data_IF_075718254739
#
_entry.id   IF_075718254739
#
_cell.length_a   1.000
_cell.length_b   1.000
_cell.length_c   1.000
_cell.angle_alpha   90.00
_cell.angle_beta   90.00
_cell.angle_gamma   90.00
#
_symmetry.space_group_name_H-M   'P 1'
#
loop_
_entity.id
_entity.type
_entity.pdbx_description
1 polymer ?
#
# COMPACT_ATOMS: atom_id res chain seq x y z
N UNK A 1 -6.85 -33.22 -17.57
CA UNK A 1 -5.78 -32.14 -16.56
C UNK A 1 -6.56 -31.00 -16.87
N UNK A 2 -7.57 -30.58 -15.58
CA UNK A 2 -7.78 -29.37 -15.92
C UNK A 2 -7.15 -28.30 -15.00
N UNK A 3 -6.25 -27.44 -16.05
CA UNK A 3 -5.55 -26.28 -15.86
C UNK A 3 -6.87 -25.38 -15.24
N UNK A 4 -6.13 -25.07 -13.57
CA UNK A 4 -7.07 -23.85 -13.10
C UNK A 4 -6.17 -22.83 -13.20
N UNK A 5 -7.26 -22.05 -14.70
CA UNK A 5 -6.73 -20.39 -14.75
C UNK A 5 -6.81 -20.13 -13.30
N UNK A 6 -5.83 -19.44 -12.42
CA UNK A 6 -5.68 -18.50 -11.28
C UNK A 6 -5.67 -17.32 -12.23
N UNK A 7 -7.09 -16.64 -11.93
CA UNK A 7 -7.53 -14.95 -12.12
C UNK A 7 -5.76 -14.85 -11.20
N UNK A 8 -4.94 -14.05 -11.99
CA UNK A 8 -4.08 -13.26 -10.97
C UNK A 8 -4.33 -12.20 -10.65
N UNK A 9 -5.21 -12.07 -9.57
CA UNK A 9 -5.43 -10.95 -8.81
C UNK A 9 -4.47 -10.43 -8.82
N UNK A 10 -4.23 -8.66 -9.33
CA UNK A 10 -2.85 -7.79 -9.51
C UNK A 10 -2.67 -7.12 -8.01
N UNK A 11 -2.05 -7.47 -7.43
CA UNK A 11 -1.31 -6.67 -6.27
C UNK A 11 -1.25 -5.89 -5.69
N UNK A 12 -1.69 -5.32 -3.99
CA UNK A 12 -1.79 -3.97 -3.71
C UNK A 12 -0.28 -3.51 -4.49
N UNK A 13 0.61 -3.97 -3.94
CA UNK A 13 2.26 -3.96 -4.55
C UNK A 13 2.23 -3.31 -6.20
N UNK A 14 1.83 -4.39 -6.83
CA UNK A 14 1.84 -4.42 -8.32
C UNK A 14 0.93 -2.67 -8.77
N UNK A 15 0.00 -2.52 -7.98
CA UNK A 15 -0.89 -1.90 -8.02
C UNK A 15 0.08 -0.18 -8.06
N UNK A 16 0.89 -0.54 -7.01
CA UNK A 16 1.50 1.15 -6.69
C UNK A 16 3.04 1.04 -7.17
N UNK A 17 3.53 0.25 -8.48
CA UNK A 17 4.65 -0.15 -8.51
C UNK A 17 5.16 1.43 -9.76
N UNK A 18 4.80 1.98 -9.68
CA UNK A 18 4.84 3.50 -10.07
C UNK A 18 5.47 4.64 -9.45
N UNK A 19 5.07 4.37 -8.25
CA UNK A 19 5.10 5.42 -6.86
C UNK A 19 5.90 4.95 -5.90
N UNK A 20 6.44 3.43 -5.66
CA UNK A 20 6.60 2.52 -4.84
C UNK A 20 8.03 3.70 -4.42
N UNK A 21 8.65 3.71 -4.85
CA UNK A 21 9.95 4.21 -4.43
C UNK A 21 9.76 4.99 -3.95
N UNK A 22 9.35 5.75 -4.38
CA UNK A 22 8.92 7.34 -4.19
C UNK A 22 8.30 8.27 -2.91
N UNK A 23 7.60 6.79 -2.05
CA UNK A 23 6.58 7.35 -1.66
C UNK A 23 7.34 6.73 0.08
N UNK A 24 7.12 7.17 1.28
CA UNK A 24 8.22 6.87 2.40
C UNK A 24 6.69 6.25 3.39
N UNK A 25 6.99 4.56 3.08
CA UNK A 25 5.93 3.85 3.51
C UNK A 25 6.03 3.90 4.88
N UNK A 26 7.34 4.36 5.47
CA UNK A 26 7.16 4.10 7.38
C UNK A 26 6.45 5.10 7.77
N UNK A 27 6.38 6.34 6.67
CA UNK A 27 5.89 7.33 7.97
C UNK A 27 4.45 7.55 7.33
N UNK A 28 3.97 6.67 6.29
CA UNK A 28 2.68 6.34 6.18
C UNK A 28 2.23 5.54 6.95
N UNK A 29 2.93 4.18 6.87
CA UNK A 29 2.50 3.47 8.25
C UNK A 29 2.55 3.81 9.56
N UNK A 30 3.05 4.63 10.05
CA UNK A 30 3.25 5.60 11.78
C UNK A 30 1.78 6.48 11.36
N UNK A 31 1.76 7.08 10.41
CA UNK A 31 1.03 8.47 10.88
C UNK A 31 -0.38 7.84 10.12
N UNK A 32 -0.24 7.05 9.43
CA UNK A 32 -2.32 7.10 8.57
C UNK A 32 -2.31 5.67 9.38
N UNK A 33 -1.70 4.43 9.99
CA UNK A 33 -2.19 3.42 10.13
C UNK A 33 -1.75 3.21 11.66
N UNK A 34 -0.80 4.03 12.44
CA UNK A 34 -0.34 3.60 13.62
C UNK A 34 0.29 2.52 13.86
N UNK A 35 0.86 2.19 12.72
CA UNK A 35 1.39 0.47 12.74
C UNK A 35 2.56 0.70 12.50
N UNK A 36 3.53 -0.52 12.38
CA UNK A 36 4.77 -0.33 11.81
C UNK A 36 5.08 -0.50 10.91
N UNK A 37 6.49 0.07 10.02
CA UNK A 37 6.96 -0.33 8.34
C UNK A 37 6.55 -1.51 8.59
N UNK A 38 6.81 -2.28 9.22
CA UNK A 38 6.96 -3.94 8.87
C UNK A 38 5.86 -4.43 8.77
N UNK A 39 4.59 -3.91 9.17
CA UNK A 39 3.60 -4.66 9.01
C UNK A 39 3.06 -3.61 7.58
N UNK A 40 3.32 -3.11 7.57
CA UNK A 40 3.08 -2.58 5.95
C UNK A 40 3.47 -3.62 5.12
N UNK A 41 4.72 -3.40 5.39
CA UNK A 41 5.89 -4.01 4.18
C UNK A 41 5.45 -5.77 4.48
N UNK A 42 4.63 -6.52 5.44
CA UNK A 42 4.05 -8.08 5.38
C UNK A 42 2.71 -8.11 4.29
N UNK A 43 1.73 -6.77 4.56
CA UNK A 43 1.02 -6.77 3.58
C UNK A 43 1.70 -6.58 2.19
N UNK A 44 2.24 -5.42 1.89
CA UNK A 44 2.64 -5.45 0.40
C UNK A 44 3.26 -7.01 0.50
N UNK A 45 3.88 -7.54 0.52
CA UNK A 45 4.53 -9.10 0.65
C UNK A 45 3.57 -10.22 0.42
N UNK A 46 2.01 -9.49 0.53
CA UNK A 46 1.10 -10.59 0.74
C UNK A 46 1.25 -11.93 2.06
N UNK A 47 2.25 -11.71 2.87
CA UNK A 47 3.02 -12.86 3.90
C UNK A 47 3.51 -12.13 5.07
N UNK A 48 2.88 -12.53 6.34
CA UNK A 48 3.39 -12.39 7.53
C UNK A 48 3.72 -13.96 8.47
N UNK A 49 5.44 -14.24 8.56
CA UNK A 49 5.59 -15.81 9.35
C UNK A 49 5.50 -16.54 8.37
N UNK A 50 4.84 -16.36 7.04
CA UNK A 50 4.83 -17.60 6.55
C UNK A 50 3.17 -17.81 6.41
N UNK A 51 2.03 -16.85 7.15
CA UNK A 51 0.58 -16.75 6.87
C UNK A 51 0.01 -16.06 5.92
N UNK A 52 -0.64 -16.48 5.22
CA UNK A 52 -1.24 -15.30 4.22
C UNK A 52 -1.55 -13.65 5.12
N UNK A 53 -0.90 -12.49 4.40
CA UNK A 53 -1.48 -11.27 5.17
C UNK A 53 -1.63 -10.71 3.69
N UNK A 54 -2.80 -10.24 3.99
CA UNK A 54 -3.63 -8.78 2.58
C UNK A 54 -4.10 -7.85 3.22
N UNK A 55 -4.16 -6.67 2.72
CA UNK A 55 -5.25 -5.37 3.25
C UNK A 55 -6.44 -6.36 3.64
N UNK A 56 -6.91 -5.88 4.43
CA UNK A 56 -8.60 -5.88 4.81
C UNK A 56 -9.32 -4.46 3.60
N UNK A 57 -10.55 -4.74 3.31
CA UNK A 57 -10.82 -3.59 2.27
C UNK A 57 -11.25 -2.19 3.35
N UNK A 58 -11.19 -2.34 4.61
CA UNK A 58 -10.82 -0.84 5.39
C UNK A 58 -9.53 -0.61 5.39
N UNK A 59 -8.74 -1.45 5.25
CA UNK A 59 -7.29 -1.23 5.27
C UNK A 59 -6.74 -0.48 3.96
N UNK A 60 -7.71 -0.95 2.38
CA UNK A 60 -7.55 -0.66 1.34
C UNK A 60 -8.03 1.01 1.34
N UNK A 61 -9.16 0.91 1.68
CA UNK A 61 -9.33 2.29 1.56
C UNK A 61 -8.80 3.08 2.40
N UNK A 62 -8.32 3.04 3.48
CA UNK A 62 -7.81 4.10 4.22
C UNK A 62 -6.39 4.12 3.46
N UNK A 63 -5.37 3.07 2.84
CA UNK A 63 -4.44 3.30 2.14
C UNK A 63 -4.96 4.48 0.39
N UNK A 64 -5.61 4.07 0.60
CA UNK A 64 -6.42 5.26 -1.10
C UNK A 64 -6.45 6.43 -0.29
N UNK A 65 -7.15 6.41 0.68
CA UNK A 65 -7.44 8.01 0.97
C UNK A 65 -5.52 9.05 1.39
N UNK A 66 -5.02 8.09 2.81
CA UNK A 66 -3.59 8.54 2.83
C UNK A 66 -2.57 8.54 1.64
N UNK A 67 -2.70 7.76 0.23
CA UNK A 67 -1.93 8.46 -0.81
C UNK A 67 -2.89 9.56 -1.37
N UNK A 68 -4.22 9.48 -1.41
CA UNK A 68 -4.70 10.82 -2.39
C UNK A 68 -4.56 12.42 -0.97
N UNK A 69 -4.18 11.61 0.47
CA UNK A 69 -3.96 13.44 1.21
C UNK A 69 -2.16 13.25 1.04
N UNK A 70 -1.24 12.69 0.79
CA UNK A 70 -0.14 12.87 0.49
C UNK A 70 -0.23 13.43 -0.65
N UNK A 71 -0.65 13.00 -1.85
CA UNK A 71 -0.90 13.51 -3.25
C UNK A 71 -1.05 15.57 -3.17
N UNK A 72 -2.08 15.55 -2.37
CA UNK A 72 -2.60 16.50 -2.09
C UNK A 72 -1.51 17.84 -1.53
N UNK A 73 -0.72 17.40 -0.70
CA UNK A 73 -0.15 17.93 0.14
C UNK A 73 1.02 18.51 -0.90
N UNK A 74 1.32 17.17 -1.15
CA UNK A 74 2.84 17.46 -2.42
C UNK A 74 2.61 19.02 -3.34
N UNK A 75 1.11 18.61 -3.81
CA UNK A 75 0.70 19.72 -5.01
C UNK A 75 0.55 20.96 -3.83
N UNK A 76 0.42 21.24 -3.18
CA UNK A 76 -0.08 22.18 -2.27
C UNK A 76 1.62 22.82 -1.71
N UNK A 77 2.45 22.06 -1.64
CA UNK A 77 3.71 22.45 -0.99
C UNK A 77 4.46 23.09 -2.55
N UNK A 78 4.09 22.70 -3.54
CA UNK A 78 4.85 22.71 -4.96
C UNK A 78 3.97 24.30 -5.30
N UNK A 79 3.02 24.66 -5.34
CA UNK A 79 2.19 25.72 -5.43
C UNK A 79 2.86 27.26 -4.80
N UNK A 80 3.38 26.54 -3.45
CA UNK A 80 3.87 27.99 -2.77
C UNK A 80 5.25 27.92 -3.08
N UNK A 81 6.30 27.23 -3.92
CA UNK A 81 7.19 27.64 -4.82
C UNK A 81 7.07 28.73 -5.37
#
# INVERSE_FOLDING_TARGET
>A
MEIAIKQQKTTVRQVLNDVYEEVNWAYLAKNYFGKSRSWLYHKFSGTNNGVADDFSDVDRERLKTSLQDIAGRIMQAADRL
#
